data_IF_714836285527
#
_entry.id   IF_714836285527
#
_cell.length_a   1.000
_cell.length_b   1.000
_cell.length_c   1.000
_cell.angle_alpha   90.00
_cell.angle_beta   90.00
_cell.angle_gamma   90.00
#
_symmetry.space_group_name_H-M   'P 1'
#
loop_
_entity.id
_entity.type
_entity.pdbx_description
1 polymer ?
#
# COMPACT_ATOMS: atom_id res chain seq x y z
N UNK A 1 0.36 -11.84 1.54
CA UNK A 1 0.59 -10.55 1.66
C UNK A 1 -0.13 -9.45 1.73
N UNK A 2 -0.11 -8.42 2.57
CA UNK A 2 -1.52 -7.68 3.02
C UNK A 2 -1.40 -6.16 2.71
N UNK A 3 -2.10 -6.28 1.56
CA UNK A 3 -1.77 -4.24 1.51
C UNK A 3 -2.78 -3.68 1.98
N UNK A 4 -2.49 -2.32 2.71
CA UNK A 4 -3.04 -1.75 3.62
C UNK A 4 -2.79 -0.14 3.30
N UNK A 5 -3.98 0.39 3.10
CA UNK A 5 -4.24 1.98 2.92
C UNK A 5 -3.87 2.47 4.26
N UNK A 6 -3.13 3.41 4.25
CA UNK A 6 -2.99 4.27 5.70
C UNK A 6 -3.20 5.64 5.07
N UNK A 7 -4.46 6.16 6.26
CA UNK A 7 -5.30 7.57 5.50
C UNK A 7 -4.24 8.24 6.62
N UNK A 8 -5.07 9.99 6.07
CA UNK A 8 -4.50 10.96 6.73
C UNK A 8 -4.06 11.21 8.33
N UNK A 9 -5.04 10.34 8.71
CA UNK A 9 -4.85 10.21 10.76
C UNK A 9 -4.17 9.06 10.56
N UNK A 10 -3.08 8.33 10.50
CA UNK A 10 -2.22 7.25 10.36
C UNK A 10 -3.24 5.91 10.45
N UNK A 11 -4.53 5.89 10.18
CA UNK A 11 -4.95 4.57 10.18
C UNK A 11 -5.10 3.97 9.47
N UNK A 12 -5.07 2.81 9.78
CA UNK A 12 -4.83 1.65 8.66
C UNK A 12 -5.68 0.34 8.28
N UNK A 13 -6.26 0.02 7.04
CA UNK A 13 -7.07 -0.93 6.46
C UNK A 13 -6.77 -1.74 5.58
N UNK A 14 -6.28 -2.68 5.86
CA UNK A 14 -6.86 -3.81 4.99
C UNK A 14 -7.45 -3.77 3.91
N UNK A 15 -7.14 -3.40 2.24
CA UNK A 15 -8.13 -3.65 1.04
C UNK A 15 -7.78 -4.53 0.07
N UNK A 16 -6.55 -5.40 0.09
CA UNK A 16 -6.45 -6.80 -0.59
C UNK A 16 -5.59 -7.79 0.02
N UNK A 17 -5.49 -8.68 -0.17
CA UNK A 17 -4.28 -10.05 0.42
C UNK A 17 -4.31 -10.04 -1.28
N UNK A 18 -2.66 -10.04 -1.12
CA UNK A 18 -2.10 -10.49 -2.67
C UNK A 18 -1.11 -11.06 -2.79
N UNK A 19 -0.48 -12.02 -3.63
CA UNK A 19 0.91 -12.92 -3.98
C UNK A 19 2.05 -11.95 -4.20
N UNK A 20 1.88 -11.32 -4.78
CA UNK A 20 3.28 -10.43 -5.39
C UNK A 20 3.22 -8.92 -5.44
N UNK A 21 3.73 -8.03 -5.26
CA UNK A 21 4.35 -7.23 -5.65
C UNK A 21 3.47 -6.01 -6.96
N UNK A 22 3.22 -6.65 -8.13
CA UNK A 22 2.77 -6.53 -9.47
C UNK A 22 1.03 -6.52 -8.73
N UNK A 23 0.93 -7.51 -8.26
CA UNK A 23 -0.86 -7.49 -8.05
C UNK A 23 -1.01 -6.34 -6.79
N UNK A 24 -0.19 -6.25 -6.14
CA UNK A 24 -0.46 -4.73 -5.40
C UNK A 24 -0.41 -3.63 -5.83
N UNK A 25 0.58 -3.44 -6.55
CA UNK A 25 0.06 -2.30 -7.23
C UNK A 25 -1.40 -1.63 -8.07
N UNK A 26 -1.54 -3.27 -8.76
CA UNK A 26 -3.18 -3.25 -9.63
C UNK A 26 -4.27 -2.56 -8.80
N UNK A 27 -3.84 -3.18 -7.21
CA UNK A 27 -5.23 -2.73 -6.60
C UNK A 27 -5.13 -1.25 -6.03
N UNK A 28 -3.55 -1.20 -6.06
CA UNK A 28 -3.62 0.19 -5.56
C UNK A 28 -4.18 1.36 -6.54
N UNK A 29 -3.69 0.76 -7.87
CA UNK A 29 -4.31 1.32 -8.86
C UNK A 29 -6.31 1.86 -9.08
N UNK A 30 -6.40 0.51 -8.78
CA UNK A 30 -8.13 0.35 -8.75
C UNK A 30 -8.96 1.04 -7.31
N UNK A 31 -7.97 0.73 -6.26
CA UNK A 31 -8.07 1.45 -5.24
C UNK A 31 -8.74 3.19 -5.35
N UNK A 32 -7.66 3.99 -6.21
CA UNK A 32 -7.15 5.09 -6.36
C UNK A 32 -8.07 5.19 -7.24
N UNK A 33 -8.95 4.59 -8.22
CA UNK A 33 -9.57 4.95 -9.51
C UNK A 33 -10.78 5.01 -9.05
N UNK A 34 -11.24 4.21 -7.83
CA UNK A 34 -12.65 3.98 -7.33
C UNK A 34 -12.74 5.29 -6.54
N UNK A 35 -11.50 5.40 -5.90
CA UNK A 35 -12.23 6.89 -5.00
C UNK A 35 -11.44 8.28 -5.40
N UNK A 36 -11.42 7.82 -6.65
CA UNK A 36 -10.83 9.13 -7.51
C UNK A 36 -10.04 10.29 -6.65
N UNK A 37 -8.80 9.14 -5.90
CA UNK A 37 -7.56 9.99 -6.12
C UNK A 37 -6.67 9.94 -7.06
N UNK A 38 -5.60 11.04 -7.16
CA UNK A 38 -4.97 11.21 -8.49
C UNK A 38 -4.02 10.27 -7.71
N UNK A 39 -2.74 9.73 -9.17
CA UNK A 39 -1.92 9.15 -9.09
C UNK A 39 -0.89 9.89 -9.54
N UNK A 40 -0.05 10.84 -8.69
CA UNK A 40 0.89 11.76 -9.23
C UNK A 40 2.04 11.48 -9.64
N UNK A 41 2.60 10.40 -9.11
CA UNK A 41 3.79 9.53 -9.17
C UNK A 41 3.90 8.31 -8.36
N UNK A 42 4.94 7.18 -8.62
CA UNK A 42 4.81 6.53 -7.46
C UNK A 42 6.41 5.97 -7.45
N UNK A 43 6.45 5.83 -5.52
CA UNK A 43 7.64 5.37 -5.21
C UNK A 43 7.72 4.54 -4.55
N UNK A 44 8.49 3.63 -4.06
CA UNK A 44 8.29 1.98 -3.91
C UNK A 44 9.62 2.11 -3.07
N UNK A 45 9.53 1.70 -2.17
CA UNK A 45 10.89 1.66 -1.24
C UNK A 45 10.12 0.13 0.08
N UNK A 46 11.43 -0.45 0.57
CA UNK A 46 11.07 -1.32 1.61
C UNK A 46 11.88 -0.10 3.20
N UNK A 47 10.68 -0.60 4.10
CA UNK A 47 11.31 0.33 5.37
C UNK A 47 11.96 -0.83 5.97
N UNK A 48 12.85 -0.75 7.51
CA UNK A 48 13.85 -1.47 8.19
C UNK A 48 12.95 -2.63 8.72
N UNK A 49 11.83 -2.95 8.99
CA UNK A 49 10.68 -4.18 9.25
C UNK A 49 10.62 -5.13 7.64
N UNK A 50 10.82 -4.31 6.90
CA UNK A 50 10.56 -5.30 5.22
C UNK A 50 9.22 -5.35 4.64
N UNK A 51 8.49 -3.94 4.90
CA UNK A 51 7.51 -3.43 4.81
C UNK A 51 7.81 -2.68 3.43
N UNK A 52 6.37 -2.94 2.16
CA UNK A 52 6.72 -2.64 1.36
C UNK A 52 6.01 -0.92 1.25
N UNK A 53 6.81 0.16 1.21
CA UNK A 53 5.82 1.23 1.17
C UNK A 53 5.74 1.79 -0.53
N UNK A 54 4.16 2.53 -0.47
CA UNK A 54 3.97 2.91 -1.83
C UNK A 54 3.61 4.32 -1.83
N UNK A 55 4.00 5.36 -2.33
CA UNK A 55 4.02 6.61 -2.04
C UNK A 55 3.38 7.12 -3.22
N UNK A 56 2.51 7.40 -3.86
CA UNK A 56 1.27 7.56 -4.98
C UNK A 56 1.12 9.42 -5.18
N UNK A 57 2.41 9.96 -4.22
CA UNK A 57 1.98 11.65 -3.81
C UNK A 57 1.13 12.60 -3.31
N UNK A 58 0.47 11.57 -2.06
CA UNK A 58 -0.45 12.15 -1.47
C UNK A 58 0.93 12.56 -0.08
N UNK A 59 0.51 13.37 0.36
CA UNK A 59 1.59 13.93 1.39
C UNK A 59 0.74 13.03 2.86
N UNK A 60 -0.37 12.55 3.00
CA UNK A 60 -0.57 11.88 3.85
C UNK A 60 -0.65 10.79 3.96
N UNK A 61 -1.12 10.41 2.90
CA UNK A 61 -1.87 9.02 2.55
C UNK A 61 -1.07 8.05 1.88
N UNK A 62 -0.46 6.69 2.10
CA UNK A 62 0.06 5.93 1.04
C UNK A 62 -0.33 4.55 1.64
N UNK A 63 -0.03 3.53 1.04
CA UNK A 63 -0.05 1.78 0.95
C UNK A 63 1.15 1.17 1.45
N UNK A 64 0.82 0.42 2.13
CA UNK A 64 1.77 -0.76 2.80
C UNK A 64 1.56 -1.96 2.36
N UNK A 65 2.51 -2.99 2.08
CA UNK A 65 2.66 -4.29 1.65
C UNK A 65 3.14 -4.94 3.05
N UNK A 66 2.73 -5.24 3.25
CA UNK A 66 3.49 -6.05 4.77
C UNK A 66 3.19 -7.52 3.74
N UNK A 67 4.53 -8.15 4.00
CA UNK A 67 4.81 -9.46 3.51
C UNK A 67 4.09 -10.67 4.83
N UNK A 68 4.12 -11.63 4.20
CA UNK A 68 3.34 -12.62 5.25
C UNK A 68 3.88 -13.52 6.36
N UNK A 69 5.05 -13.60 5.79
CA UNK A 69 6.55 -13.65 7.57
C UNK A 69 6.34 -12.62 8.37
N UNK A 70 6.06 -11.54 8.83
CA UNK A 70 5.91 -11.23 9.76
C UNK A 70 4.48 -11.33 10.58
N UNK A 71 3.60 -12.08 10.10
CA UNK A 71 2.69 -12.59 10.82
C UNK A 71 3.17 -13.87 11.72
N UNK A 72 4.22 -14.07 11.54
CA UNK A 72 4.60 -15.29 11.96
C UNK A 72 5.02 -14.90 13.10
N UNK A 73 5.53 -13.88 13.70
CA UNK A 73 7.06 -14.04 14.97
C UNK A 73 5.89 -13.11 15.95
#
# INVERSE_FOLDING_TARGET
MKLVFKNSRGHERTIADVKTEDEAYSEIKKFCRERDFHIYYTRVWQDNDGVTVYDVGSHTENFKLYPDNKEQK
#
